data_IF_758723886167
#
_entry.id   IF_758723886167
#
_cell.length_a   1.000
_cell.length_b   1.000
_cell.length_c   1.000
_cell.angle_alpha   90.00
_cell.angle_beta   90.00
_cell.angle_gamma   90.00
#
_symmetry.space_group_name_H-M   'P 1'
#
loop_
_entity.id
_entity.type
_entity.pdbx_description
1 polymer ?
#
# COMPACT_ATOMS: atom_id res chain seq x y z
N UNK A 1 -7.86 13.17 -35.56
CA UNK A 1 -8.40 12.27 -34.77
C UNK A 1 -7.57 12.56 -33.90
N UNK A 2 -8.09 12.59 -32.68
CA UNK A 2 -7.23 11.96 -31.10
C UNK A 2 -7.75 10.75 -30.41
N UNK A 3 -6.78 9.77 -30.47
CA UNK A 3 -7.35 8.19 -29.75
C UNK A 3 -6.99 8.46 -28.33
N UNK A 4 -7.96 8.63 -27.32
CA UNK A 4 -8.05 8.99 -25.86
C UNK A 4 -8.61 7.88 -25.14
N UNK A 5 -8.13 7.39 -24.00
CA UNK A 5 -8.80 6.03 -23.23
C UNK A 5 -9.75 6.52 -22.50
N UNK A 6 -11.09 6.18 -22.82
CA UNK A 6 -11.82 5.96 -22.02
C UNK A 6 -12.25 4.45 -20.74
N UNK A 7 -12.05 5.16 -19.92
CA UNK A 7 -12.73 3.78 -18.97
C UNK A 7 -13.88 3.80 -18.55
N UNK A 8 -14.46 4.72 -18.69
CA UNK A 8 -15.86 4.93 -18.09
C UNK A 8 -16.79 3.82 -18.77
N UNK A 9 -16.50 3.49 -19.85
CA UNK A 9 -17.50 2.23 -20.32
C UNK A 9 -16.89 1.15 -21.41
N UNK A 10 -17.71 0.46 -21.00
CA UNK A 10 -17.11 -1.11 -21.44
C UNK A 10 -17.56 -0.86 -22.96
N UNK A 11 -18.39 -0.30 -23.66
CA UNK A 11 -18.80 -0.34 -24.91
C UNK A 11 -18.21 0.98 -25.54
N UNK A 12 -17.74 0.78 -27.50
CA UNK A 12 -17.64 2.79 -27.65
C UNK A 12 -18.53 3.53 -27.91
N UNK A 13 -17.84 4.35 -27.58
CA UNK A 13 -18.71 6.24 -27.26
C UNK A 13 -18.67 6.83 -29.00
N UNK A 14 -19.55 6.93 -29.20
CA UNK A 14 -19.47 8.19 -30.27
C UNK A 14 -19.59 9.61 -29.68
N UNK A 15 -18.85 10.44 -30.31
CA UNK A 15 -19.11 11.87 -30.13
C UNK A 15 -19.92 12.90 -31.29
N UNK A 16 -21.07 13.06 -30.76
CA UNK A 16 -21.64 13.82 -32.02
C UNK A 16 -22.10 15.11 -31.71
N UNK A 17 -21.81 16.07 -32.80
CA UNK A 17 -22.27 17.68 -32.53
C UNK A 17 -24.05 17.41 -31.96
N UNK A 18 -24.64 18.19 -31.01
CA UNK A 18 -25.90 18.33 -30.95
C UNK A 18 -26.82 19.05 -32.45
N UNK A 19 -26.32 19.21 -32.95
CA UNK A 19 -26.83 20.03 -34.11
C UNK A 19 -27.00 18.67 -34.57
N UNK A 20 -26.15 17.75 -34.69
CA UNK A 20 -25.90 16.74 -35.56
C UNK A 20 -27.57 15.48 -35.03
N UNK A 21 -27.03 15.51 -33.76
CA UNK A 21 -28.24 14.25 -33.13
C UNK A 21 -29.48 14.62 -33.09
N UNK A 22 -29.77 15.98 -33.11
CA UNK A 22 -30.95 16.88 -33.44
C UNK A 22 -31.42 16.61 -34.64
N UNK A 23 -30.90 16.77 -35.66
CA UNK A 23 -30.99 16.69 -37.36
C UNK A 23 -31.48 14.49 -37.78
N UNK A 24 -30.77 14.28 -36.97
CA UNK A 24 -30.65 12.51 -36.90
C UNK A 24 -32.13 11.99 -36.32
N UNK A 25 -32.56 12.41 -34.74
CA UNK A 25 -32.91 11.64 -34.23
C UNK A 25 -34.27 12.66 -33.99
N UNK A 26 -34.50 14.20 -34.23
CA UNK A 26 -35.53 14.63 -33.76
C UNK A 26 -35.80 14.36 -32.39
N UNK A 27 -34.67 13.88 -31.46
CA UNK A 27 -34.69 14.31 -30.33
C UNK A 27 -34.18 15.70 -29.29
N UNK A 28 -34.92 16.17 -28.66
CA UNK A 28 -34.76 17.72 -27.74
C UNK A 28 -33.98 17.87 -26.52
N UNK A 29 -34.11 16.16 -26.11
CA UNK A 29 -34.04 16.34 -24.37
C UNK A 29 -32.61 15.91 -23.98
N UNK A 30 -32.35 16.95 -22.95
CA UNK A 30 -30.93 16.92 -22.61
C UNK A 30 -31.23 16.36 -21.09
N UNK A 31 -30.25 15.19 -21.38
CA UNK A 31 -30.07 14.26 -19.98
C UNK A 31 -28.85 14.41 -18.86
N UNK A 32 -28.25 15.44 -19.69
CA UNK A 32 -27.00 16.20 -18.58
C UNK A 32 -26.45 17.21 -19.30
N UNK A 33 -25.84 18.19 -18.54
CA UNK A 33 -25.22 19.08 -18.44
C UNK A 33 -24.51 19.41 -17.90
N UNK A 34 -22.76 19.86 -18.07
CA UNK A 34 -21.93 19.88 -17.72
C UNK A 34 -21.79 21.66 -17.54
N UNK A 35 -21.49 22.25 -16.22
CA UNK A 35 -21.07 23.28 -15.57
C UNK A 35 -19.49 23.39 -15.41
N UNK A 36 -18.97 24.54 -16.18
CA UNK A 36 -17.26 24.79 -16.08
C UNK A 36 -17.51 26.20 -15.13
N UNK A 37 -16.64 25.78 -13.55
CA UNK A 37 -16.95 26.68 -12.96
C UNK A 37 -15.36 28.45 -13.11
N UNK A 38 -15.99 28.93 -12.88
CA UNK A 38 -14.48 30.13 -12.79
C UNK A 38 -13.25 29.53 -11.75
N UNK A 39 -11.72 29.83 -11.92
CA UNK A 39 -11.20 29.61 -11.27
C UNK A 39 -11.16 30.11 -9.50
N UNK A 40 -11.30 29.51 -8.48
CA UNK A 40 -11.83 30.48 -7.06
C UNK A 40 -13.34 29.87 -6.68
N UNK A 41 -14.26 29.46 -8.09
CA UNK A 41 -15.77 29.63 -7.42
C UNK A 41 -15.38 28.09 -6.51
N UNK A 42 -15.98 28.31 -5.08
CA UNK A 42 -16.49 27.51 -4.28
C UNK A 42 -17.87 25.70 -5.40
N UNK A 43 -17.26 24.60 -5.57
CA UNK A 43 -18.92 24.13 -6.49
C UNK A 43 -20.09 23.71 -5.88
N UNK A 44 -19.54 23.26 -4.16
CA UNK A 44 -20.39 22.88 -3.44
C UNK A 44 -21.50 23.99 -3.13
N UNK A 45 -20.90 25.38 -2.45
CA UNK A 45 -21.72 26.64 -2.63
C UNK A 45 -23.29 26.63 -3.62
N UNK A 46 -22.03 26.84 -5.28
CA UNK A 46 -23.04 26.76 -6.59
C UNK A 46 -23.83 26.19 -6.74
N UNK A 47 -23.98 24.64 -6.41
CA UNK A 47 -24.68 23.47 -6.44
C UNK A 47 -25.57 23.95 -5.53
N UNK A 48 -25.55 24.12 -4.26
CA UNK A 48 -26.61 24.42 -3.20
C UNK A 48 -27.40 25.78 -3.74
N UNK A 49 -26.78 27.18 -4.04
CA UNK A 49 -27.27 28.24 -4.80
C UNK A 49 -28.44 27.46 -5.69
N UNK A 50 -27.90 26.90 -7.21
CA UNK A 50 -28.60 26.12 -8.04
C UNK A 50 -29.52 25.16 -7.36
N UNK A 51 -29.83 24.48 -6.59
CA UNK A 51 -30.43 23.63 -5.88
C UNK A 51 -31.99 24.29 -5.74
N UNK A 52 -31.33 25.41 -4.84
CA UNK A 52 -32.28 26.39 -4.29
C UNK A 52 -32.98 27.06 -4.50
N UNK A 53 -32.64 27.22 -5.91
CA UNK A 53 -32.94 28.20 -7.18
C UNK A 53 -34.11 27.14 -8.10
N UNK A 54 -33.99 26.26 -8.00
CA UNK A 54 -33.98 25.36 -9.65
C UNK A 54 -34.63 24.01 -9.26
N UNK A 55 -34.62 23.49 -8.09
CA UNK A 55 -34.97 22.35 -7.86
C UNK A 55 -35.60 21.96 -7.06
N UNK A 56 -36.82 23.10 -6.88
CA UNK A 56 -37.89 22.98 -5.88
C UNK A 56 -38.94 21.54 -5.51
N UNK A 57 -38.60 20.73 -6.80
CA UNK A 57 -38.93 19.43 -6.70
C UNK A 57 -37.81 18.22 -6.87
N UNK A 58 -36.57 17.95 -6.67
CA UNK A 58 -36.13 17.23 -6.31
C UNK A 58 -35.45 16.61 -7.55
N UNK A 59 -35.98 16.69 -9.07
CA UNK A 59 -36.07 15.93 -10.23
C UNK A 59 -34.40 16.92 -10.83
N UNK A 60 -33.38 17.24 -9.98
CA UNK A 60 -32.26 17.26 -10.90
C UNK A 60 -31.15 16.96 -9.53
N UNK A 61 -29.89 15.98 -10.33
CA UNK A 61 -29.45 14.94 -9.24
C UNK A 61 -27.96 16.22 -10.01
N UNK A 62 -27.57 16.95 -9.25
CA UNK A 62 -26.51 17.68 -9.00
C UNK A 62 -25.16 16.99 -8.60
N UNK A 63 -24.34 16.61 -9.23
CA UNK A 63 -23.16 15.92 -8.86
C UNK A 63 -21.61 17.04 -9.24
N UNK A 64 -20.56 17.56 -8.03
CA UNK A 64 -19.49 18.31 -8.74
C UNK A 64 -18.75 17.50 -9.01
N UNK A 65 -17.48 17.47 -9.63
CA UNK A 65 -16.69 16.73 -10.09
C UNK A 65 -15.81 16.54 -8.76
N UNK A 66 -15.68 17.39 -7.85
CA UNK A 66 -15.01 17.35 -6.33
C UNK A 66 -15.70 16.46 -5.92
N UNK A 67 -17.08 15.99 -5.73
CA UNK A 67 -17.49 14.86 -4.79
C UNK A 67 -17.49 13.67 -5.07
N UNK A 68 -17.85 13.75 -6.89
CA UNK A 68 -17.47 12.04 -7.25
C UNK A 68 -16.20 11.98 -7.15
N UNK A 69 -15.34 12.93 -7.23
CA UNK A 69 -13.62 12.31 -6.78
C UNK A 69 -13.85 11.64 -5.27
N UNK A 70 -13.92 12.65 -4.80
CA UNK A 70 -14.00 12.26 -3.13
C UNK A 70 -14.68 10.91 -2.65
N UNK A 71 -16.17 10.61 -3.09
CA UNK A 71 -16.94 9.56 -2.76
C UNK A 71 -15.96 8.11 -3.73
N UNK A 72 -15.47 8.30 -4.83
CA UNK A 72 -14.80 7.15 -5.49
C UNK A 72 -13.72 7.00 -4.59
N UNK A 73 -13.05 7.87 -3.77
CA UNK A 73 -11.42 7.43 -3.01
C UNK A 73 -12.16 6.88 -1.83
N UNK A 74 -13.07 7.30 -1.10
CA UNK A 74 -13.71 7.05 -0.33
C UNK A 74 -14.38 5.41 0.03
N UNK A 75 -14.67 4.96 -1.80
CA UNK A 75 -15.39 3.60 -1.94
C UNK A 75 -13.99 2.42 -1.98
N UNK A 76 -12.96 3.15 -2.81
CA UNK A 76 -11.54 2.51 -2.81
C UNK A 76 -10.80 2.14 -1.67
N UNK A 77 -10.57 3.64 -0.26
CA UNK A 77 -10.38 3.47 0.43
C UNK A 77 -10.90 2.01 1.29
N UNK A 78 -12.11 2.26 1.19
CA UNK A 78 -13.38 0.97 1.63
C UNK A 78 -12.96 -0.29 1.78
N UNK A 79 -12.23 0.02 0.24
CA UNK A 79 -12.51 -1.89 -0.07
C UNK A 79 -10.94 -2.23 0.10
N UNK A 80 -9.88 -1.41 -0.11
CA UNK A 80 -8.30 -1.35 0.17
C UNK A 80 -8.32 -2.13 1.81
N UNK A 81 -9.33 -1.13 2.72
CA UNK A 81 -9.15 -1.04 4.03
C UNK A 81 -9.03 -2.76 4.89
N UNK A 82 -9.35 -3.95 4.14
CA UNK A 82 -9.35 -5.14 4.45
C UNK A 82 -7.55 -5.12 4.11
N UNK A 83 -7.15 -4.83 3.19
CA UNK A 83 -5.92 -5.13 2.55
C UNK A 83 -4.89 -4.53 3.80
N UNK A 84 -4.88 -3.34 3.75
CA UNK A 84 -4.35 -2.47 4.90
C UNK A 84 -4.33 -3.50 6.48
N UNK A 85 -5.43 -4.11 6.66
CA UNK A 85 -5.11 -4.73 8.28
C UNK A 85 -4.43 -6.18 7.80
N UNK A 86 -5.01 -6.70 6.65
CA UNK A 86 -3.99 -7.95 6.49
C UNK A 86 -2.76 -7.89 6.46
N UNK A 87 -2.54 -6.84 5.51
CA UNK A 87 -0.54 -5.96 5.17
C UNK A 87 -0.08 -6.04 7.06
N UNK A 88 -1.13 -5.32 8.38
CA UNK A 88 -0.21 -4.97 8.86
C UNK A 88 -0.62 -6.11 9.80
N UNK A 89 -1.22 -7.56 10.06
CA UNK A 89 -1.11 -8.48 10.86
C UNK A 89 -0.07 -9.47 9.96
N UNK A 90 -0.10 -9.18 8.79
CA UNK A 90 1.62 -9.90 8.50
C UNK A 90 2.87 -9.75 8.38
N UNK A 91 3.29 -8.36 8.54
CA UNK A 91 3.84 -7.43 9.34
C UNK A 91 4.33 -7.82 11.04
N UNK A 92 3.29 -7.81 11.59
CA UNK A 92 3.51 -8.67 13.25
C UNK A 92 3.80 -9.81 13.16
N UNK A 93 3.52 -10.93 12.17
CA UNK A 93 3.36 -12.54 12.51
C UNK A 93 5.22 -12.72 11.99
N UNK A 94 5.34 -11.49 10.77
CA UNK A 94 6.97 -11.79 10.60
C UNK A 94 7.52 -10.65 11.44
N UNK A 95 7.42 -10.24 12.33
CA UNK A 95 8.52 -9.74 13.13
C UNK A 95 8.29 -10.33 14.55
N UNK A 96 7.53 -11.45 15.09
CA UNK A 96 7.15 -12.24 15.85
C UNK A 96 8.08 -13.25 15.45
N UNK A 97 7.82 -14.17 14.14
CA UNK A 97 8.66 -14.50 13.81
C UNK A 97 10.22 -14.71 13.74
N UNK A 98 10.69 -13.29 13.70
CA UNK A 98 12.14 -12.86 13.92
C UNK A 98 12.34 -12.85 15.03
N UNK A 99 11.46 -12.38 15.92
CA UNK A 99 11.82 -12.28 17.53
C UNK A 99 12.05 -13.38 17.99
N UNK A 100 11.03 -14.95 17.76
CA UNK A 100 11.16 -16.05 18.28
C UNK A 100 12.73 -16.89 17.74
N UNK A 101 12.61 -16.40 16.24
CA UNK A 101 13.93 -17.30 15.88
C UNK A 101 15.08 -16.51 16.50
N UNK A 102 15.35 -15.48 16.28
CA UNK A 102 16.93 -15.06 17.25
C UNK A 102 16.56 -15.31 18.62
N UNK A 103 15.25 -15.63 19.50
CA UNK A 103 15.51 -15.69 21.05
C UNK A 103 15.70 -17.31 20.93
N UNK A 104 15.28 -18.21 20.03
CA UNK A 104 15.32 -19.78 19.52
C UNK A 104 17.41 -19.84 19.66
N UNK A 105 17.71 -19.04 18.75
CA UNK A 105 19.24 -18.87 18.00
C UNK A 105 20.06 -18.67 19.12
N UNK A 106 19.96 -17.34 20.15
CA UNK A 106 20.47 -17.64 21.00
C UNK A 106 20.90 -18.50 22.09
N UNK A 107 19.91 -19.48 22.47
CA UNK A 107 19.81 -20.25 23.06
C UNK A 107 20.18 -21.86 22.80
N UNK A 108 20.06 -21.93 21.58
CA UNK A 108 21.18 -22.64 20.76
C UNK A 108 22.71 -22.27 20.76
N UNK A 109 22.73 -21.08 20.51
CA UNK A 109 24.55 -21.05 20.51
C UNK A 109 25.05 -20.53 21.54
N UNK A 110 24.14 -20.70 22.71
CA UNK A 110 24.72 -20.07 24.16
C UNK A 110 26.06 -20.34 24.88
N UNK A 111 26.86 -21.37 24.29
CA UNK A 111 27.76 -21.80 24.56
C UNK A 111 29.00 -21.36 23.59
N UNK A 112 28.87 -21.15 22.57
CA UNK A 112 29.75 -20.43 21.41
C UNK A 112 29.67 -19.19 21.90
N UNK A 113 28.91 -18.14 22.59
CA UNK A 113 28.58 -17.02 22.95
C UNK A 113 29.32 -17.20 23.80
N UNK A 114 29.07 -17.89 24.90
CA UNK A 114 29.96 -18.51 26.12
C UNK A 114 31.59 -18.40 25.98
N UNK A 115 32.04 -18.94 25.20
CA UNK A 115 33.62 -18.82 24.88
C UNK A 115 34.24 -17.82 23.92
N UNK A 116 33.04 -16.99 23.17
CA UNK A 116 33.55 -15.64 22.71
C UNK A 116 33.69 -15.01 23.78
N UNK A 117 33.05 -14.82 24.87
CA UNK A 117 33.19 -13.90 25.98
C UNK A 117 34.20 -14.07 26.73
N UNK A 118 34.65 -15.45 26.72
CA UNK A 118 35.65 -16.05 27.83
C UNK A 118 37.26 -15.64 26.93
N UNK A 119 36.93 -15.24 25.68
CA UNK A 119 38.27 -14.93 25.17
C UNK A 119 38.50 -13.27 24.83
N UNK A 120 37.56 -12.61 25.82
CA UNK A 120 37.11 -11.31 25.53
C UNK A 120 36.23 -10.77 25.34
N UNK A 121 35.34 -11.29 24.12
CA UNK A 121 34.63 -10.53 23.48
C UNK A 121 33.78 -9.82 24.62
N UNK A 122 33.19 -8.26 24.18
CA UNK A 122 32.43 -7.43 24.75
C UNK A 122 30.72 -7.87 24.50
N UNK A 123 30.47 -7.72 25.36
CA UNK A 123 28.37 -7.53 25.32
C UNK A 123 28.13 -6.81 24.37
N UNK A 124 28.77 -5.92 23.83
CA UNK A 124 28.61 -4.81 22.59
C UNK A 124 28.79 -5.59 21.21
N UNK A 125 30.01 -6.23 21.69
CA UNK A 125 30.28 -7.10 19.99
C UNK A 125 29.61 -8.08 19.59
N UNK A 126 28.71 -8.87 20.79
CA UNK A 126 27.53 -10.00 20.29
C UNK A 126 26.18 -9.40 20.03
N UNK A 127 25.46 -8.17 21.19
CA UNK A 127 24.23 -7.61 20.46
C UNK A 127 24.69 -7.40 18.83
N UNK A 128 25.88 -6.46 18.97
CA UNK A 128 26.18 -6.20 17.03
C UNK A 128 26.04 -6.71 16.30
N UNK A 129 26.57 -8.04 16.43
CA UNK A 129 26.49 -9.27 15.89
C UNK A 129 25.07 -9.51 15.86
N UNK A 130 24.55 -10.22 16.42
CA UNK A 130 22.63 -10.54 16.59
C UNK A 130 21.77 -9.14 15.46
N UNK A 131 22.29 -8.05 15.97
CA UNK A 131 21.69 -6.62 15.25
C UNK A 131 22.48 -7.26 13.90
N UNK A 132 23.06 -7.33 13.62
CA UNK A 132 23.59 -7.38 11.99
C UNK A 132 22.73 -8.68 11.49
N UNK A 133 23.24 -9.96 11.96
CA UNK A 133 22.41 -11.53 11.60
C UNK A 133 20.60 -10.89 11.15
N UNK A 134 19.79 -10.16 12.24
CA UNK A 134 18.48 -9.87 12.18
C UNK A 134 18.44 -8.68 10.83
N UNK A 135 19.30 -8.04 10.94
CA UNK A 135 18.85 -6.76 9.73
C UNK A 135 19.80 -7.37 8.00
N UNK A 136 20.49 -8.28 8.19
CA UNK A 136 21.12 -9.15 6.77
C UNK A 136 19.53 -9.66 6.89
N UNK A 137 18.78 -10.78 7.39
CA UNK A 137 17.26 -11.16 7.40
C UNK A 137 16.54 -10.44 6.92
N UNK A 138 16.34 -8.99 7.34
CA UNK A 138 15.68 -8.70 6.95
C UNK A 138 15.30 -7.25 5.62
N UNK A 139 16.80 -7.33 5.52
CA UNK A 139 17.04 -7.30 4.01
C UNK A 139 16.87 -7.88 3.12
N UNK A 140 17.66 -9.18 3.13
CA UNK A 140 17.30 -10.20 2.09
C UNK A 140 15.37 -10.60 1.87
N UNK A 141 14.85 -10.61 2.91
CA UNK A 141 13.33 -10.69 2.67
C UNK A 141 12.89 -9.11 1.93
N UNK A 142 13.33 -8.37 2.71
CA UNK A 142 12.98 -6.90 1.45
C UNK A 142 13.12 -6.99 0.05
N UNK A 143 14.30 -7.59 -0.47
CA UNK A 143 14.61 -7.61 -1.86
C UNK A 143 13.67 -8.63 -2.36
N UNK A 144 13.47 -9.73 -1.72
CA UNK A 144 12.75 -10.96 -2.23
C UNK A 144 11.06 -10.44 -2.23
N UNK A 145 10.90 -10.06 -0.99
CA UNK A 145 9.36 -9.26 -0.90
C UNK A 145 9.31 -8.25 -2.22
N UNK A 146 10.27 -7.73 -2.68
CA UNK A 146 9.64 -6.35 -3.60
C UNK A 146 10.09 -7.44 -4.92
N UNK A 147 10.85 -8.37 -5.25
CA UNK A 147 10.83 -9.02 -6.52
C UNK A 147 9.48 -9.43 -6.76
N UNK A 148 9.19 -10.73 -5.69
CA UNK A 148 8.07 -11.45 -5.52
C UNK A 148 6.70 -10.62 -6.26
N UNK A 149 6.72 -9.43 -5.16
CA UNK A 149 5.51 -8.22 -5.19
C UNK A 149 5.30 -7.61 -6.50
N UNK A 150 6.61 -7.36 -7.19
CA UNK A 150 6.60 -6.83 -9.04
C UNK A 150 6.30 -7.76 -9.33
N UNK A 151 6.48 -9.10 -9.61
CA UNK A 151 6.08 -10.36 -10.41
C UNK A 151 4.34 -10.35 -10.37
N UNK A 152 4.14 -10.61 -8.94
CA UNK A 152 2.62 -10.60 -8.76
C UNK A 152 1.74 -9.09 -9.46
N UNK A 153 2.35 -7.91 -9.22
CA UNK A 153 1.49 -6.94 -9.62
C UNK A 153 1.38 -7.06 -11.42
N UNK A 154 2.52 -7.71 -11.94
CA UNK A 154 2.56 -7.40 -13.23
C UNK A 154 1.96 -8.34 -13.84
N UNK A 155 1.55 -9.99 -13.05
CA UNK A 155 0.57 -10.59 -13.33
C UNK A 155 -1.21 -10.20 -13.02
N UNK A 156 -0.86 -9.13 -11.70
CA UNK A 156 -2.33 -9.12 -12.09
C UNK A 156 -2.64 -8.31 -13.02
N UNK A 157 -1.99 -6.87 -12.94
CA UNK A 157 -2.33 -5.89 -14.38
C UNK A 157 -2.75 -6.43 -15.58
N UNK A 158 -1.25 -7.57 -15.96
CA UNK A 158 -1.14 -7.95 -17.53
C UNK A 158 -2.51 -9.45 -17.42
N UNK A 159 -2.72 -10.06 -17.20
CA UNK A 159 -3.52 -11.22 -16.82
C UNK A 159 -5.00 -10.75 -16.38
N UNK A 160 -4.98 -10.71 -14.76
CA UNK A 160 -6.38 -10.96 -14.29
C UNK A 160 -7.22 -9.84 -14.64
N UNK A 161 -6.51 -8.60 -14.62
CA UNK A 161 -7.29 -7.25 -14.97
C UNK A 161 -7.91 -7.51 -15.70
N UNK A 162 -7.48 -7.89 -17.25
CA UNK A 162 -7.49 -8.36 -18.45
C UNK A 162 -9.04 -9.38 -18.44
N UNK A 163 -8.80 -10.22 -17.88
CA UNK A 163 -9.58 -11.46 -17.84
C UNK A 163 -10.70 -10.83 -17.20
N UNK A 164 -11.19 -10.42 -16.04
CA UNK A 164 -12.10 -10.12 -15.20
C UNK A 164 -13.04 -8.73 -15.40
N UNK A 165 -12.03 -7.65 -16.35
CA UNK A 165 -12.75 -6.43 -16.70
C UNK A 165 -12.57 -5.76 -18.08
N UNK A 166 -11.70 -6.55 -18.80
CA UNK A 166 -11.48 -6.25 -20.32
C UNK A 166 -10.40 -5.38 -20.52
N UNK A 167 -9.93 -4.43 -19.50
CA UNK A 167 -9.07 -3.27 -19.65
C UNK A 167 -7.80 -3.21 -19.09
N UNK A 168 -6.59 -2.83 -19.25
CA UNK A 168 -5.78 -2.49 -18.17
C UNK A 168 -5.43 -1.21 -17.53
N UNK A 169 -5.13 -1.65 -16.46
CA UNK A 169 -4.50 0.08 -15.55
C UNK A 169 -3.04 0.23 -16.01
N UNK A 170 -2.80 1.69 -16.36
CA UNK A 170 -1.15 1.81 -16.43
C UNK A 170 -0.49 1.56 -15.37
N UNK A 171 0.73 0.53 -15.23
CA UNK A 171 1.52 0.54 -14.05
C UNK A 171 1.89 1.63 -13.95
N UNK A 172 1.79 2.57 -12.74
CA UNK A 172 2.82 3.69 -12.15
C UNK A 172 3.32 2.98 -11.35
N UNK A 173 4.67 3.06 -11.33
CA UNK A 173 5.75 2.50 -10.21
C UNK A 173 5.94 4.14 -9.10
N UNK A 174 5.58 3.92 -7.83
CA UNK A 174 5.63 4.86 -7.06
C UNK A 174 7.30 4.08 -6.26
N UNK A 175 8.06 4.88 -7.28
CA UNK A 175 9.67 4.41 -7.44
C UNK A 175 10.45 5.01 -5.89
N UNK A 176 9.60 6.32 -4.87
CA UNK A 176 9.35 6.38 -3.30
C UNK A 176 9.24 5.71 -2.81
N UNK A 177 8.24 4.96 -2.60
CA UNK A 177 7.54 4.06 -1.61
C UNK A 177 8.62 2.25 -1.83
N UNK A 178 9.07 1.94 -3.44
CA UNK A 178 10.21 1.05 -3.25
C UNK A 178 10.94 0.84 -2.91
N UNK A 179 11.78 2.18 -2.46
CA UNK A 179 13.01 3.01 -2.16
C UNK A 179 12.49 2.54 -0.61
N UNK A 180 11.99 3.36 -0.28
CA UNK A 180 11.95 3.36 1.30
C UNK A 180 10.90 1.86 2.23
N UNK A 181 10.79 1.08 1.46
CA UNK A 181 10.27 -0.32 1.89
C UNK A 181 10.64 -1.21 2.56
N UNK A 182 11.90 -1.35 2.03
CA UNK A 182 13.43 -1.66 2.34
C UNK A 182 13.67 -1.15 3.58
N UNK A 183 14.09 -0.08 3.64
CA UNK A 183 14.31 0.55 4.96
C UNK A 183 13.55 0.43 6.28
N UNK A 184 12.65 0.56 5.78
CA UNK A 184 11.11 0.60 6.58
C UNK A 184 11.33 -1.04 7.33
N UNK A 185 11.33 -2.25 6.50
CA UNK A 185 11.45 -3.95 6.38
C UNK A 185 12.31 -4.14 7.57
N UNK A 186 14.04 -3.44 6.70
CA UNK A 186 15.08 -3.64 7.47
C UNK A 186 15.25 -3.21 9.03
N UNK A 187 14.93 -2.19 9.08
CA UNK A 187 14.62 -0.94 10.54
C UNK A 187 13.72 -1.83 11.19
N UNK A 188 12.29 -2.63 11.15
CA UNK A 188 11.42 -3.10 11.76
C UNK A 188 12.31 -4.90 12.00
N UNK A 189 12.83 -5.37 11.60
CA UNK A 189 13.34 -6.55 11.54
C UNK A 189 14.85 -6.36 12.71
N UNK A 190 15.94 -5.34 12.62
CA UNK A 190 16.51 -4.84 13.25
C UNK A 190 15.80 -4.57 14.74
N UNK A 191 14.36 -3.83 15.04
CA UNK A 191 13.88 -3.57 15.72
C UNK A 191 13.46 -4.98 16.60
N UNK A 192 12.86 -5.98 16.42
CA UNK A 192 12.36 -7.28 16.48
C UNK A 192 13.54 -8.06 17.02
N UNK A 193 14.62 -7.54 16.50
CA UNK A 193 15.50 -8.02 16.88
C UNK A 193 16.49 -7.61 18.43
N UNK A 194 16.06 -6.34 19.02
CA UNK A 194 16.74 -5.73 19.73
C UNK A 194 16.75 -6.08 21.05
N UNK A 195 15.69 -7.16 21.47
CA UNK A 195 15.40 -7.65 22.69
C UNK A 195 16.29 -8.55 22.87
N UNK A 196 15.87 -9.34 22.19
CA UNK A 196 17.13 -10.95 22.51
C UNK A 196 18.63 -10.65 22.32
N UNK A 197 18.65 -9.79 21.20
CA UNK A 197 20.37 -9.36 21.37
C UNK A 197 20.56 -8.23 22.66
N UNK A 198 19.86 -7.64 23.11
CA UNK A 198 20.01 -7.11 24.40
C UNK A 198 19.91 -7.91 25.36
N UNK A 199 19.23 -9.37 25.71
CA UNK A 199 19.37 -10.45 26.40
C UNK A 199 20.57 -11.19 26.08
N UNK A 200 20.91 -11.44 24.98
CA UNK A 200 22.10 -12.27 25.30
C UNK A 200 23.69 -11.60 25.23
N UNK A 201 23.66 -10.54 25.36
CA UNK A 201 24.60 -9.35 26.09
C UNK A 201 24.90 -9.24 27.47
N UNK A 202 23.55 -9.34 28.43
CA UNK A 202 23.43 -9.61 29.95
C UNK A 202 24.09 -11.00 30.20
N UNK A 203 23.57 -12.28 29.73
CA UNK A 203 23.61 -13.13 30.49
C UNK A 203 24.96 -13.95 30.58
N UNK A 204 25.10 -13.96 32.44
CA UNK A 204 26.48 -14.27 32.89
C UNK A 204 26.86 -15.28 32.78
N UNK A 205 27.91 -15.12 31.60
CA UNK A 205 28.22 -16.97 31.59
C UNK A 205 28.47 -18.40 32.81
N UNK A 206 28.71 -17.44 34.09
CA UNK A 206 28.59 -18.16 35.06
C UNK A 206 27.85 -19.17 35.74
N UNK A 207 26.53 -19.13 34.80
CA UNK A 207 25.05 -19.97 34.99
C UNK A 207 25.55 -20.92 33.81
N UNK A 208 25.91 -20.97 33.00
CA UNK A 208 25.77 -22.12 31.35
C UNK A 208 26.78 -23.21 32.05
N UNK A 209 27.84 -22.78 32.62
CA UNK A 209 28.98 -23.71 33.39
C UNK A 209 27.87 -24.69 34.30
N UNK A 210 27.65 -23.96 35.17
CA UNK A 210 26.98 -24.35 36.53
C UNK A 210 25.54 -25.49 36.17
N UNK A 211 25.13 -25.49 35.35
CA UNK A 211 23.60 -25.71 35.01
C UNK A 211 24.16 -27.41 34.10
N UNK A 212 25.27 -28.30 34.92
CA UNK A 212 25.20 -29.54 34.96
C UNK A 212 25.01 -30.37 36.39
#
# INVERSE_FOLDING_TARGET
AGLFYDYTRDQGTVFLSERNFQKFWHDDRVNSLGLYLKKGAKPEAVAEAFRARFSRSGEFSIYSNRLLRTRIFEIFDQTFAVTYVLRTIAVLVAVTGIFLGLTTLVTERSHELGVLRSLGASAGQIRRLLLWESGMIGLLASVLGLASGLCLSLVLTGVINRAFFGWTIQLAFPWWSLLCTPLWITAAAIAAGWIPAWRAGRMEIAEAVRSE
#
